data_IF_164536604607
#
_entry.id   IF_164536604607
#
_cell.length_a   1.000
_cell.length_b   1.000
_cell.length_c   1.000
_cell.angle_alpha   90.00
_cell.angle_beta   90.00
_cell.angle_gamma   90.00
#
_symmetry.space_group_name_H-M   'P 1'
#
loop_
_entity.id
_entity.type
_entity.pdbx_description
1 polymer ?
#
# COMPACT_ATOMS: atom_id res chain seq x y z
N UNK A 1 -8.67 -23.55 -14.80
CA UNK A 1 -9.45 -22.58 -15.44
C UNK A 1 -8.79 -22.70 -17.18
N UNK A 2 -9.11 -22.41 -18.48
CA UNK A 2 -8.35 -22.58 -19.50
C UNK A 2 -8.48 -20.92 -19.83
N UNK A 3 -7.29 -20.83 -20.74
CA UNK A 3 -7.23 -19.69 -21.21
C UNK A 3 -7.59 -19.20 -22.69
N UNK A 4 -8.60 -17.90 -23.21
CA UNK A 4 -9.35 -18.24 -24.16
C UNK A 4 -8.93 -16.76 -24.61
N UNK A 5 -9.11 -16.95 -25.83
CA UNK A 5 -8.31 -15.53 -26.51
C UNK A 5 -10.25 -14.51 -26.50
N UNK A 6 -9.66 -13.20 -26.85
CA UNK A 6 -10.99 -12.47 -26.91
C UNK A 6 -12.23 -13.00 -28.06
N UNK A 7 -11.63 -13.11 -29.20
CA UNK A 7 -12.77 -13.63 -30.57
C UNK A 7 -13.09 -15.05 -29.79
N UNK A 8 -12.35 -16.00 -29.25
CA UNK A 8 -12.74 -17.00 -28.77
C UNK A 8 -13.91 -17.36 -27.61
N UNK A 9 -13.62 -16.14 -26.64
CA UNK A 9 -14.69 -15.41 -25.51
C UNK A 9 -15.99 -15.25 -25.87
N UNK A 10 -15.87 -14.37 -26.91
CA UNK A 10 -17.04 -13.75 -27.73
C UNK A 10 -17.71 -15.17 -28.36
N UNK A 11 -16.90 -16.09 -29.22
CA UNK A 11 -18.07 -17.33 -29.68
C UNK A 11 -19.16 -17.61 -28.70
N UNK A 12 -17.90 -18.35 -27.47
CA UNK A 12 -18.69 -19.19 -26.41
C UNK A 12 -19.88 -18.19 -26.28
N UNK A 13 -19.56 -17.02 -26.28
CA UNK A 13 -21.08 -16.45 -25.35
C UNK A 13 -22.14 -16.25 -26.03
N UNK A 14 -21.92 -16.24 -27.53
CA UNK A 14 -22.71 -16.55 -29.19
C UNK A 14 -23.47 -17.57 -28.61
N UNK A 15 -22.68 -18.96 -28.61
CA UNK A 15 -23.06 -20.42 -28.21
C UNK A 15 -24.13 -20.13 -27.19
N UNK A 16 -24.52 -19.17 -26.28
CA UNK A 16 -24.78 -19.60 -24.90
C UNK A 16 -24.10 -19.88 -23.80
N UNK A 17 -22.79 -20.35 -24.09
CA UNK A 17 -21.82 -20.51 -22.78
C UNK A 17 -21.64 -19.47 -21.89
N UNK A 18 -21.76 -20.08 -20.38
CA UNK A 18 -21.03 -18.90 -20.13
C UNK A 18 -19.76 -18.89 -19.62
N UNK A 19 -19.16 -17.82 -20.07
CA UNK A 19 -17.59 -17.53 -20.16
C UNK A 19 -17.06 -17.00 -18.61
N UNK A 20 -17.32 -16.94 -17.69
CA UNK A 20 -17.42 -16.45 -16.37
C UNK A 20 -16.47 -17.23 -15.69
N UNK A 21 -16.27 -18.85 -16.01
CA UNK A 21 -15.16 -19.50 -15.48
C UNK A 21 -13.81 -19.79 -16.16
N UNK A 22 -13.70 -18.66 -17.49
CA UNK A 22 -12.30 -18.48 -18.46
C UNK A 22 -11.38 -17.47 -18.03
N UNK A 23 -10.52 -17.29 -18.43
CA UNK A 23 -9.49 -16.61 -18.44
C UNK A 23 -9.38 -15.79 -19.75
N UNK A 24 -9.19 -14.68 -19.76
CA UNK A 24 -8.98 -13.56 -20.93
C UNK A 24 -7.47 -13.02 -20.31
N UNK A 25 -6.54 -12.93 -21.12
CA UNK A 25 -5.64 -12.11 -21.06
C UNK A 25 -4.55 -12.59 -19.63
N UNK A 26 -4.80 -13.70 -19.10
CA UNK A 26 -4.44 -14.25 -17.61
C UNK A 26 -5.39 -13.48 -16.59
N UNK A 27 -6.32 -12.97 -16.84
CA UNK A 27 -7.19 -12.64 -15.53
C UNK A 27 -8.47 -12.88 -15.68
N UNK A 28 -9.49 -13.50 -14.72
CA UNK A 28 -10.68 -13.99 -15.08
C UNK A 28 -11.72 -13.08 -15.44
N UNK A 29 -12.10 -13.70 -16.31
CA UNK A 29 -13.57 -13.02 -17.32
C UNK A 29 -14.09 -11.93 -16.19
N UNK A 30 -14.46 -12.08 -15.29
CA UNK A 30 -15.57 -11.75 -14.44
C UNK A 30 -14.56 -10.29 -13.77
N UNK A 31 -13.74 -10.37 -13.64
CA UNK A 31 -12.46 -9.11 -13.57
C UNK A 31 -12.85 -7.82 -15.15
N UNK A 32 -12.64 -8.31 -15.76
CA UNK A 32 -12.63 -7.66 -17.09
C UNK A 32 -14.43 -6.67 -17.30
N UNK A 33 -15.35 -7.75 -16.80
CA UNK A 33 -16.66 -7.09 -16.02
C UNK A 33 -16.93 -5.94 -15.61
N UNK A 34 -16.01 -6.34 -14.31
CA UNK A 34 -15.99 -5.01 -12.96
C UNK A 34 -15.11 -4.00 -14.42
N UNK A 35 -13.84 -4.18 -14.52
CA UNK A 35 -13.00 -2.65 -15.62
C UNK A 35 -14.23 -2.66 -16.65
N UNK A 36 -15.47 -3.20 -17.20
CA UNK A 36 -16.08 -2.81 -18.08
C UNK A 36 -17.33 -1.99 -17.39
N UNK A 37 -17.71 -2.29 -16.08
CA UNK A 37 -18.55 -1.37 -15.76
C UNK A 37 -17.86 0.04 -15.14
N UNK A 38 -16.67 -0.02 -14.76
CA UNK A 38 -16.03 1.44 -14.54
C UNK A 38 -15.69 2.11 -15.78
N UNK A 39 -15.40 1.13 -16.97
CA UNK A 39 -15.31 1.89 -18.35
C UNK A 39 -16.98 2.61 -18.70
N UNK A 40 -17.61 2.28 -18.57
CA UNK A 40 -19.23 2.86 -18.69
C UNK A 40 -19.57 3.63 -18.26
N UNK A 41 -19.24 3.82 -16.59
CA UNK A 41 -19.37 4.48 -15.41
C UNK A 41 -18.91 6.20 -15.88
N UNK A 42 -17.27 5.73 -15.87
CA UNK A 42 -16.85 6.74 -16.90
C UNK A 42 -16.64 7.53 -17.83
N UNK A 43 -17.36 6.44 -18.64
CA UNK A 43 -17.90 7.06 -20.56
C UNK A 43 -19.23 7.83 -19.83
N UNK A 44 -20.08 7.48 -19.04
CA UNK A 44 -21.28 8.32 -18.91
C UNK A 44 -21.11 9.43 -18.58
N UNK A 45 -19.95 9.93 -17.17
CA UNK A 45 -19.48 10.82 -16.52
C UNK A 45 -19.08 11.98 -17.64
N UNK A 46 -18.36 11.37 -18.47
CA UNK A 46 -17.72 12.34 -19.67
C UNK A 46 -18.59 12.62 -20.22
N UNK A 47 -19.49 12.43 -20.60
CA UNK A 47 -20.87 12.52 -21.55
C UNK A 47 -22.23 13.68 -20.80
N UNK A 48 -22.20 13.38 -19.10
CA UNK A 48 -22.71 14.68 -18.45
C UNK A 48 -22.09 15.88 -18.24
N UNK A 49 -20.09 15.50 -17.90
CA UNK A 49 -19.54 16.52 -18.08
C UNK A 49 -19.53 17.42 -19.51
N UNK A 50 -19.99 17.11 -20.59
CA UNK A 50 -19.99 17.23 -21.92
C UNK A 50 -21.63 17.97 -21.77
N UNK A 51 -22.59 17.31 -20.95
CA UNK A 51 -24.01 18.25 -21.46
C UNK A 51 -23.81 19.20 -20.61
N UNK A 52 -23.30 19.61 -19.46
CA UNK A 52 -23.14 20.49 -18.49
C UNK A 52 -22.60 21.51 -18.97
N UNK A 53 -21.63 21.04 -19.24
CA UNK A 53 -20.04 22.11 -20.24
C UNK A 53 -19.46 22.38 -18.95
N UNK A 54 -18.10 22.49 -19.24
CA UNK A 54 -16.94 22.69 -18.23
C UNK A 54 -17.30 23.96 -17.85
N UNK A 55 -17.76 25.07 -18.59
CA UNK A 55 -18.22 26.27 -17.79
C UNK A 55 -18.91 26.42 -16.42
N UNK A 56 -19.82 25.40 -16.33
CA UNK A 56 -20.35 25.22 -15.42
C UNK A 56 -20.26 24.70 -14.07
N UNK A 57 -19.26 23.59 -14.44
CA UNK A 57 -18.47 22.59 -13.72
C UNK A 57 -17.37 24.01 -12.94
N UNK A 58 -16.68 24.74 -13.41
CA UNK A 58 -15.80 25.60 -13.57
C UNK A 58 -16.29 26.26 -12.13
N UNK A 59 -17.39 27.52 -12.97
CA UNK A 59 -18.37 28.22 -12.19
C UNK A 59 -18.61 27.72 -10.66
N UNK A 60 -19.41 26.58 -10.91
CA UNK A 60 -20.01 26.46 -9.51
C UNK A 60 -18.60 25.86 -8.68
N UNK A 61 -17.23 25.18 -9.11
CA UNK A 61 -15.98 24.93 -8.15
C UNK A 61 -15.52 26.59 -7.58
N UNK A 62 -15.76 27.47 -8.65
CA UNK A 62 -15.49 28.59 -8.00
C UNK A 62 -16.22 29.34 -7.32
N UNK A 63 -17.51 29.20 -7.12
CA UNK A 63 -19.11 29.07 -6.11
C UNK A 63 -18.33 28.46 -4.53
N UNK A 64 -17.80 26.94 -5.05
CA UNK A 64 -17.92 26.74 -4.07
C UNK A 64 -15.99 26.69 -3.06
N UNK A 65 -15.67 27.38 -3.75
CA UNK A 65 -14.23 27.83 -3.01
C UNK A 65 -14.39 29.42 -2.48
N UNK A 66 -15.00 29.81 -3.41
CA UNK A 66 -15.78 31.34 -2.93
C UNK A 66 -16.90 31.32 -1.19
N UNK A 67 -16.99 30.25 -1.68
CA UNK A 67 -18.46 29.66 -0.13
C UNK A 67 -17.47 30.10 1.00
N UNK A 68 -17.47 30.92 2.02
CA UNK A 68 -16.43 30.43 3.52
C UNK A 68 -16.52 29.26 4.04
N UNK A 69 -15.42 28.69 3.47
CA UNK A 69 -15.62 26.80 4.02
C UNK A 69 -15.11 27.32 5.71
N UNK A 70 -16.05 27.74 6.42
CA UNK A 70 -16.55 27.49 7.91
C UNK A 70 -15.58 26.21 8.49
N UNK A 71 -14.41 26.69 9.09
CA UNK A 71 -14.04 26.06 10.20
C UNK A 71 -13.31 24.54 9.89
N UNK A 72 -13.75 24.29 8.43
CA UNK A 72 -13.45 22.70 8.48
C UNK A 72 -11.97 22.61 7.67
N UNK A 73 -11.82 23.78 6.70
CA UNK A 73 -10.71 23.77 5.73
C UNK A 73 -9.60 23.93 6.78
N UNK A 74 -9.45 24.85 7.80
CA UNK A 74 -8.45 24.96 8.73
C UNK A 74 -8.20 23.90 9.48
N UNK A 75 -8.93 22.65 9.83
CA UNK A 75 -8.79 21.38 10.50
C UNK A 75 -8.32 20.37 9.03
N UNK A 76 -8.01 20.65 7.84
CA UNK A 76 -7.42 19.96 7.12
C UNK A 76 -6.31 19.99 6.86
N UNK A 77 -6.16 21.70 6.58
CA UNK A 77 -5.09 22.23 6.14
C UNK A 77 -3.94 21.96 7.15
N UNK A 78 -4.71 22.06 8.54
CA UNK A 78 -3.96 22.30 9.92
C UNK A 78 -3.44 20.43 10.14
N UNK A 79 -4.55 19.79 9.68
CA UNK A 79 -4.22 17.86 9.94
C UNK A 79 -3.10 17.45 8.73
N UNK A 80 -3.25 18.26 7.37
CA UNK A 80 -2.33 18.12 6.38
C UNK A 80 -1.16 18.36 7.13
N UNK A 81 -0.82 19.89 7.76
CA UNK A 81 0.42 20.40 8.22
C UNK A 81 1.32 19.35 9.41
N UNK A 82 0.42 19.07 10.62
CA UNK A 82 0.38 18.43 11.33
C UNK A 82 1.26 17.08 11.22
N UNK A 83 0.42 16.66 10.41
CA UNK A 83 1.17 14.96 9.81
C UNK A 83 2.21 14.98 8.62
N UNK A 84 2.16 16.08 8.03
CA UNK A 84 3.72 16.08 7.12
C UNK A 84 4.33 16.47 8.30
N UNK A 85 4.46 17.32 9.40
CA UNK A 85 5.16 18.06 10.96
C UNK A 85 6.07 16.58 11.57
N UNK A 86 4.79 15.82 11.81
CA UNK A 86 4.93 14.29 12.34
C UNK A 86 5.94 13.63 11.52
N UNK A 87 5.39 13.72 10.23
CA UNK A 87 6.13 12.87 8.94
C UNK A 87 8.02 13.25 8.74
N UNK A 88 8.02 14.48 9.20
CA UNK A 88 9.30 15.06 8.29
C UNK A 88 9.96 15.02 10.06
N UNK A 89 9.24 15.07 10.82
CA UNK A 89 9.82 14.67 12.81
C UNK A 89 10.82 13.36 12.37
N UNK A 90 9.58 12.78 12.59
CA UNK A 90 10.08 10.99 12.36
C UNK A 90 11.07 10.48 11.31
N UNK A 91 11.08 11.12 10.31
CA UNK A 91 11.60 10.96 9.14
C UNK A 91 12.80 11.08 9.57
N UNK A 92 13.52 12.70 9.83
CA UNK A 92 14.31 13.49 9.67
C UNK A 92 14.86 13.20 11.24
N UNK A 93 14.44 12.24 12.28
CA UNK A 93 15.21 12.30 13.45
C UNK A 93 15.21 10.33 13.40
N UNK A 94 14.69 9.64 12.51
CA UNK A 94 15.23 8.15 12.08
C UNK A 94 16.57 8.55 11.25
N UNK A 95 16.91 9.49 10.23
CA UNK A 95 17.72 9.80 9.27
C UNK A 95 19.09 10.27 10.26
N UNK A 96 18.65 10.82 11.08
CA UNK A 96 19.34 11.72 12.15
C UNK A 96 20.44 10.53 13.27
N UNK A 97 19.44 9.80 13.64
CA UNK A 97 19.68 9.02 14.20
C UNK A 97 20.85 7.96 13.60
N UNK A 98 20.08 7.84 12.01
CA UNK A 98 21.09 6.65 11.66
C UNK A 98 22.20 6.89 10.78
N UNK A 99 22.14 7.79 10.65
CA UNK A 99 23.72 9.19 10.66
C UNK A 99 24.28 9.32 11.52
N UNK A 100 23.80 9.46 12.70
CA UNK A 100 24.43 10.03 14.02
C UNK A 100 25.22 8.20 14.53
N UNK A 101 24.35 7.17 14.65
CA UNK A 101 25.15 5.51 14.84
C UNK A 101 26.38 5.71 14.14
N UNK A 102 25.44 5.60 12.42
CA UNK A 102 27.30 5.71 11.39
C UNK A 102 28.40 6.43 12.26
N UNK A 103 27.97 8.09 12.78
CA UNK A 103 29.32 8.64 12.73
C UNK A 103 29.80 8.61 13.75
N UNK A 104 29.16 8.31 15.24
CA UNK A 104 29.57 8.03 16.47
C UNK A 104 30.10 6.71 16.33
N UNK A 105 30.01 5.80 15.04
CA UNK A 105 30.74 3.99 15.14
C UNK A 105 31.67 4.80 14.57
N UNK A 106 32.05 5.73 14.02
CA UNK A 106 32.99 6.74 13.31
C UNK A 106 33.80 7.72 14.51
N UNK A 107 33.38 8.25 15.16
CA UNK A 107 33.74 9.24 16.27
C UNK A 107 33.94 8.34 17.77
N UNK A 108 33.43 6.83 18.31
CA UNK A 108 34.15 6.29 19.03
C UNK A 108 35.57 6.11 18.85
N UNK A 109 35.83 6.20 18.01
CA UNK A 109 37.36 6.09 17.45
C UNK A 109 37.98 7.67 18.05
N UNK A 110 37.58 8.88 17.92
CA UNK A 110 37.99 10.31 18.35
C UNK A 110 36.60 10.82 19.41
N UNK A 111 37.04 10.49 21.11
CA UNK A 111 36.80 11.44 21.56
C UNK A 111 36.44 12.96 21.76
N UNK A 112 35.23 13.63 21.58
CA UNK A 112 35.44 15.05 22.26
C UNK A 112 34.05 15.61 22.95
N UNK A 113 34.07 16.62 23.72
CA UNK A 113 33.35 17.31 24.68
C UNK A 113 32.59 18.73 24.26
N UNK A 114 31.20 18.20 23.88
CA UNK A 114 30.31 19.91 23.56
C UNK A 114 28.87 19.46 22.72
N UNK A 115 28.48 18.60 22.61
CA UNK A 115 27.65 18.23 22.08
C UNK A 115 26.16 18.71 22.81
N UNK A 116 25.07 19.79 21.70
CA UNK A 116 23.74 20.68 22.16
C UNK A 116 22.74 19.50 22.65
N UNK A 117 22.30 19.94 23.71
CA UNK A 117 21.88 19.21 24.57
C UNK A 117 19.95 18.92 23.68
N UNK A 118 19.82 17.71 23.67
CA UNK A 118 18.79 16.81 23.06
C UNK A 118 17.32 17.45 23.31
N UNK A 119 16.40 17.66 22.38
CA UNK A 119 14.84 17.82 22.42
C UNK A 119 14.31 16.28 22.59
N UNK A 120 13.60 16.46 23.32
CA UNK A 120 13.22 14.89 23.96
C UNK A 120 12.05 14.37 23.11
N UNK A 121 12.51 13.10 22.13
CA UNK A 121 11.77 12.35 21.47
C UNK A 121 10.10 12.54 22.43
N UNK A 122 8.68 12.69 21.92
CA UNK A 122 7.25 12.57 21.27
C UNK A 122 7.34 11.21 22.42
N UNK A 123 6.36 10.72 23.62
CA UNK A 123 6.35 10.21 24.43
C UNK A 123 6.02 8.59 23.79
N UNK A 124 5.40 8.73 22.32
CA UNK A 124 4.95 7.97 21.49
C UNK A 124 5.77 7.31 20.74
N UNK A 125 6.50 7.94 20.07
CA UNK A 125 7.62 7.34 19.36
C UNK A 125 8.49 6.92 20.36
N UNK A 126 8.88 6.72 21.44
CA UNK A 126 9.71 6.38 22.55
C UNK A 126 9.13 4.66 22.71
N UNK A 127 7.75 5.17 23.34
CA UNK A 127 6.97 3.01 22.92
C UNK A 127 7.66 2.71 21.85
N UNK A 128 7.26 3.20 20.54
CA UNK A 128 7.07 2.32 19.11
C UNK A 128 9.27 1.69 19.34
N UNK A 129 9.64 3.35 19.03
CA UNK A 129 10.86 2.62 19.35
C UNK A 129 11.99 1.67 20.42
N UNK A 130 11.15 1.71 21.68
CA UNK A 130 11.21 0.39 22.37
C UNK A 130 10.79 -0.77 22.15
N UNK A 131 9.40 -1.23 21.51
CA UNK A 131 9.09 -2.27 20.98
C UNK A 131 9.62 -2.89 19.68
N UNK A 132 10.44 -1.98 19.06
CA UNK A 132 10.78 -2.02 17.80
C UNK A 132 12.41 -2.75 18.30
N UNK A 133 12.70 -2.23 19.40
CA UNK A 133 14.32 -2.49 19.74
C UNK A 133 14.16 -3.84 20.58
N UNK A 134 13.19 -4.00 21.40
CA UNK A 134 13.19 -5.44 22.36
C UNK A 134 13.01 -6.16 21.53
N UNK A 135 11.78 -5.94 20.56
CA UNK A 135 11.78 -7.34 19.69
C UNK A 135 12.88 -7.07 18.91
N UNK A 136 13.67 -6.96 18.20
CA UNK A 136 14.96 -7.12 17.85
C UNK A 136 15.75 -7.55 18.20
N UNK A 137 15.84 -7.54 19.92
CA UNK A 137 16.90 -8.04 20.80
C UNK A 137 16.60 -9.19 20.89
N UNK A 138 15.25 -9.78 21.72
CA UNK A 138 14.55 -10.78 21.77
C UNK A 138 15.24 -12.01 20.22
N UNK A 139 14.32 -11.08 18.97
CA UNK A 139 14.57 -12.45 18.30
C UNK A 139 16.27 -12.82 17.55
N UNK A 140 16.92 -11.69 17.94
CA UNK A 140 18.51 -12.01 17.46
C UNK A 140 19.32 -12.77 18.60
N UNK A 141 18.71 -13.07 19.89
CA UNK A 141 18.72 -13.69 21.10
C UNK A 141 18.05 -15.19 20.72
N UNK A 142 16.78 -15.34 20.62
CA UNK A 142 16.93 -16.97 19.94
C UNK A 142 16.91 -16.88 18.64
N UNK A 143 17.65 -16.65 17.75
CA UNK A 143 18.41 -16.70 16.56
C UNK A 143 19.34 -18.11 17.15
N UNK A 144 20.57 -16.97 17.98
CA UNK A 144 21.46 -16.81 18.25
C UNK A 144 21.86 -17.99 19.27
N UNK A 145 20.47 -18.46 20.34
CA UNK A 145 20.48 -19.89 20.79
C UNK A 145 20.18 -20.72 20.08
N UNK A 146 18.84 -20.59 19.28
CA UNK A 146 18.79 -21.66 17.67
C UNK A 146 20.23 -22.19 16.54
N UNK A 147 21.37 -21.04 16.76
CA UNK A 147 22.09 -21.31 15.93
C UNK A 147 23.73 -22.08 17.01
N UNK A 148 23.47 -21.66 18.00
CA UNK A 148 24.08 -22.17 18.66
C UNK A 148 23.77 -23.75 19.07
N UNK A 149 22.72 -24.07 19.55
CA UNK A 149 22.17 -25.55 19.45
C UNK A 149 22.05 -26.37 18.19
N UNK A 150 21.64 -26.10 16.97
CA UNK A 150 22.22 -26.63 15.76
C UNK A 150 23.98 -26.54 15.33
N UNK A 151 24.43 -25.91 15.52
CA UNK A 151 26.01 -26.26 15.77
C UNK A 151 26.80 -27.12 16.40
N UNK A 152 25.71 -27.17 17.71
CA UNK A 152 26.65 -28.23 18.60
C UNK A 152 25.35 -29.19 18.30
N UNK A 153 24.50 -29.52 18.20
CA UNK A 153 24.21 -30.88 16.89
C UNK A 153 25.01 -31.33 16.20
N UNK A 154 25.85 -30.60 14.91
CA UNK A 154 27.03 -30.56 14.01
C UNK A 154 27.97 -31.00 14.20
N UNK A 155 28.67 -30.66 15.60
CA UNK A 155 29.93 -30.43 15.77
C UNK A 155 30.55 -32.13 16.58
N UNK A 156 29.26 -32.86 16.47
CA UNK A 156 29.54 -34.25 17.00
C UNK A 156 29.91 -34.30 18.36
N UNK A 157 30.87 -33.65 18.91
CA UNK A 157 30.58 -33.60 20.62
C UNK A 157 29.21 -34.01 21.46
N UNK A 158 29.67 -35.42 21.48
CA UNK A 158 28.56 -36.14 22.04
C UNK A 158 27.99 -35.53 23.29
N UNK A 159 26.60 -34.73 23.29
CA UNK A 159 25.84 -34.79 24.37
C UNK A 159 24.97 -35.47 23.85
N UNK A 160 24.65 -36.45 25.23
CA UNK A 160 24.15 -37.79 25.81
C UNK A 160 23.11 -37.58 25.34
N UNK A 161 22.43 -37.96 24.06
CA UNK A 161 21.26 -38.45 23.02
C UNK A 161 20.22 -39.21 23.92
N UNK A 162 20.67 -39.57 25.10
CA UNK A 162 19.61 -40.27 26.16
C UNK A 162 19.14 -38.92 27.14
N UNK A 163 19.58 -37.87 27.65
CA UNK A 163 19.22 -36.58 28.28
C UNK A 163 17.90 -36.32 27.64
N UNK A 164 16.62 -36.23 28.28
CA UNK A 164 15.03 -36.40 27.56
C UNK A 164 15.22 -34.97 27.34
N UNK A 165 15.86 -33.75 27.87
CA UNK A 165 15.69 -32.66 27.81
C UNK A 165 16.28 -31.94 26.44
N UNK A 166 16.96 -33.15 25.93
CA UNK A 166 17.84 -32.87 24.27
C UNK A 166 17.00 -32.39 23.38
N UNK A 167 15.64 -33.20 23.37
CA UNK A 167 14.47 -32.88 22.22
C UNK A 167 13.28 -32.44 22.59
N UNK A 168 13.34 -32.29 23.71
CA UNK A 168 12.34 -30.69 24.70
C UNK A 168 12.70 -29.15 24.19
N UNK A 169 13.89 -29.08 24.52
CA UNK A 169 14.79 -27.78 23.56
C UNK A 169 14.11 -27.49 22.47
N UNK A 170 14.22 -27.83 20.79
CA UNK A 170 14.09 -26.72 20.29
C UNK A 170 12.40 -26.94 20.20
N UNK A 171 11.51 -27.77 20.71
CA UNK A 171 10.34 -28.04 20.51
C UNK A 171 9.78 -26.35 21.40
N UNK A 172 10.22 -26.55 22.93
CA UNK A 172 10.27 -25.42 23.79
C UNK A 172 10.46 -24.11 22.63
N UNK A 173 11.93 -23.96 22.06
CA UNK A 173 11.90 -22.79 21.45
C UNK A 173 11.17 -22.55 19.98
N UNK A 174 10.39 -23.73 19.19
CA UNK A 174 9.12 -23.60 18.28
C UNK A 174 7.95 -23.11 19.17
N UNK A 175 7.81 -23.33 20.18
CA UNK A 175 6.37 -22.74 20.84
C UNK A 175 6.32 -21.22 21.45
N UNK A 176 7.10 -21.54 21.99
CA UNK A 176 7.77 -19.55 22.28
C UNK A 176 8.22 -18.69 21.79
N UNK A 177 8.90 -19.26 20.45
CA UNK A 177 8.93 -18.13 19.11
C UNK A 177 7.40 -17.84 18.10
N UNK A 178 7.15 -19.10 18.11
CA UNK A 178 6.08 -18.92 17.19
C UNK A 178 4.80 -17.93 17.16
N UNK A 179 4.14 -17.39 18.63
CA UNK A 179 3.33 -16.55 18.39
C UNK A 179 3.90 -15.46 18.50
N UNK A 180 5.02 -14.85 18.71
CA UNK A 180 5.93 -13.27 18.24
C UNK A 180 6.00 -13.52 16.71
N UNK A 181 6.05 -14.46 16.14
CA UNK A 181 6.32 -14.58 14.71
C UNK A 181 5.13 -14.42 14.09
N UNK A 182 3.80 -14.97 14.67
CA UNK A 182 2.24 -14.38 14.09
C UNK A 182 2.19 -13.54 14.39
N UNK A 183 2.52 -12.80 15.30
CA UNK A 183 2.18 -11.34 16.14
C UNK A 183 2.79 -10.59 15.05
N UNK A 184 4.17 -10.95 14.73
CA UNK A 184 4.79 -9.84 13.64
C UNK A 184 4.49 -9.67 12.45
N UNK A 185 3.91 -11.00 12.10
CA UNK A 185 3.35 -11.18 10.37
C UNK A 185 1.90 -10.57 10.02
N UNK A 186 1.24 -10.55 11.39
CA UNK A 186 0.24 -9.73 11.63
C UNK A 186 0.25 -8.33 11.36
N UNK A 187 1.21 -7.88 12.72
CA UNK A 187 1.65 -6.42 12.54
C UNK A 187 2.37 -5.89 11.05
N UNK A 188 3.25 -6.27 10.51
CA UNK A 188 3.41 -6.47 9.20
C UNK A 188 2.75 -6.06 8.14
N UNK A 189 1.74 -7.45 8.16
CA UNK A 189 0.69 -7.57 7.21
C UNK A 189 -0.95 -6.49 7.35
N UNK A 190 -0.90 -5.95 8.79
CA UNK A 190 -1.79 -4.59 9.01
C UNK A 190 -1.43 -3.49 8.55
N UNK A 191 0.18 -3.12 8.73
CA UNK A 191 0.92 -1.96 8.37
C UNK A 191 0.86 -1.99 6.63
N UNK A 192 0.98 -3.13 6.45
CA UNK A 192 1.46 -2.52 4.75
C UNK A 192 -0.28 -2.82 4.35
N UNK A 193 -1.49 -3.41 4.63
CA UNK A 193 -2.83 -2.93 4.43
C UNK A 193 -3.38 -1.68 4.42
N UNK A 194 -2.42 -1.16 5.66
CA UNK A 194 -2.86 0.29 5.72
C UNK A 194 -2.46 1.54 4.65
N UNK A 195 -0.96 0.86 4.01
CA UNK A 195 -0.56 1.61 3.87
C UNK A 195 -1.18 1.53 1.98
N UNK A 196 -1.53 0.50 1.92
CA UNK A 196 -2.23 0.22 0.10
C UNK A 196 -3.48 1.02 0.46
N UNK A 197 -4.19 1.13 1.66
CA UNK A 197 -5.76 1.15 1.53
C UNK A 197 -4.95 3.30 1.63
N UNK A 198 -4.28 3.83 1.83
CA UNK A 198 -3.64 5.15 1.87
C UNK A 198 -3.75 5.34 0.66
N UNK A 199 -2.67 4.14 -0.22
CA UNK A 199 -1.50 4.37 -1.72
C UNK A 199 -3.34 4.45 -1.86
N UNK A 200 -4.55 3.80 -2.11
CA UNK A 200 -5.41 3.39 -3.04
C UNK A 200 -5.96 4.56 -3.78
N UNK A 201 -6.31 5.53 -3.08
CA UNK A 201 -6.66 6.89 -3.47
C UNK A 201 -5.98 7.80 -4.19
N UNK A 202 -4.63 7.71 -4.51
CA UNK A 202 -3.70 8.17 -5.24
C UNK A 202 -3.55 7.46 -6.46
N UNK A 203 -3.76 6.32 -6.40
CA UNK A 203 -3.74 5.35 -7.37
C UNK A 203 -5.25 5.13 -8.36
N UNK A 204 -6.03 5.35 -7.70
CA UNK A 204 -7.45 5.73 -8.47
C UNK A 204 -7.08 7.26 -8.62
N UNK A 205 -6.75 8.11 -8.31
CA UNK A 205 -6.15 9.54 -8.28
C UNK A 205 -6.01 9.30 -9.69
N UNK A 206 -4.66 8.87 -9.73
CA UNK A 206 -3.78 8.88 -11.21
C UNK A 206 -4.27 8.15 -12.22
N UNK A 207 -4.80 7.07 -11.79
CA UNK A 207 -5.11 6.35 -13.12
C UNK A 207 -6.75 6.72 -13.88
N UNK A 208 -7.72 7.50 -12.75
CA UNK A 208 -8.55 7.45 -13.62
C UNK A 208 -9.63 9.17 -13.22
N UNK A 209 -8.57 10.35 -12.34
CA UNK A 209 -8.87 11.11 -12.05
C UNK A 209 -7.72 12.18 -13.46
N UNK A 210 -6.89 11.92 -13.32
CA UNK A 210 -5.75 12.63 -13.82
C UNK A 210 -6.15 12.54 -15.38
N UNK A 211 -5.83 11.42 -15.56
CA UNK A 211 -5.98 12.06 -17.62
C UNK A 211 -6.99 12.30 -17.71
N UNK A 212 -7.96 12.24 -17.43
CA UNK A 212 -9.54 13.36 -17.81
C UNK A 212 -9.19 14.57 -17.51
N UNK A 213 -8.40 14.96 -16.41
CA UNK A 213 -7.65 16.64 -16.34
C UNK A 213 -7.00 17.21 -17.03
N UNK A 214 -5.87 16.02 -18.00
CA UNK A 214 -4.96 16.73 -18.74
C UNK A 214 -5.74 16.16 -20.08
N UNK A 215 -6.93 15.34 -20.33
CA UNK A 215 -7.32 15.67 -21.36
C UNK A 215 -8.45 17.12 -21.53
N UNK A 216 -9.30 17.39 -20.28
CA UNK A 216 -9.89 18.80 -19.80
C UNK A 216 -9.15 20.44 -20.25
N UNK A 217 -7.44 20.09 -19.96
CA UNK A 217 -6.81 21.27 -20.60
C UNK A 217 -6.10 21.37 -22.01
N UNK A 218 -6.66 20.65 -22.80
CA UNK A 218 -6.72 20.86 -24.65
C UNK A 218 -7.58 21.91 -24.68
N UNK A 219 -6.99 22.48 -25.84
CA UNK A 219 -7.71 23.95 -26.65
C UNK A 219 -9.38 23.70 -27.19
N UNK A 220 -9.81 22.19 -27.05
CA UNK A 220 -10.47 22.02 -27.67
C UNK A 220 -11.54 20.28 -26.77
N UNK A 221 -11.50 20.75 -25.87
CA UNK A 221 -11.68 19.43 -25.14
C UNK A 221 -12.76 18.76 -25.11
N UNK A 222 -14.30 19.52 -25.73
CA UNK A 222 -15.31 18.66 -25.85
C UNK A 222 -15.13 17.40 -27.36
N UNK A 223 -14.47 17.64 -28.27
CA UNK A 223 -14.17 16.32 -29.03
C UNK A 223 -13.43 15.45 -28.81
N UNK A 224 -12.65 15.92 -28.07
CA UNK A 224 -11.51 14.11 -27.60
C UNK A 224 -12.30 13.83 -26.17
N UNK A 225 -12.79 14.34 -25.60
CA UNK A 225 -13.75 13.91 -24.16
C UNK A 225 -14.87 13.08 -24.58
N UNK A 226 -15.39 13.61 -26.07
CA UNK A 226 -16.59 12.37 -26.07
C UNK A 226 -16.28 11.50 -26.75
N UNK A 227 -15.22 11.57 -27.64
CA UNK A 227 -14.45 9.74 -28.38
C UNK A 227 -14.32 8.97 -27.39
N UNK A 228 -13.34 9.73 -26.47
CA UNK A 228 -13.30 8.57 -25.27
C UNK A 228 -14.12 8.19 -24.65
N UNK A 229 -15.00 9.03 -24.10
CA UNK A 229 -16.40 8.29 -23.74
C UNK A 229 -17.33 7.88 -24.00
N UNK A 230 -17.41 7.85 -25.46
CA UNK A 230 -18.09 6.39 -26.15
C UNK A 230 -17.01 5.50 -26.11
N UNK A 231 -16.15 5.55 -26.07
CA UNK A 231 -14.81 4.26 -26.71
C UNK A 231 -14.87 3.71 -24.98
N UNK A 232 -14.98 4.45 -24.27
CA UNK A 232 -15.17 3.86 -23.00
C UNK A 232 -16.44 3.08 -22.77
N UNK A 233 -17.05 3.83 -22.88
CA UNK A 233 -18.85 3.51 -22.96
C UNK A 233 -18.73 1.82 -23.90
N UNK A 234 -18.44 1.94 -24.84
CA UNK A 234 -18.30 0.83 -25.75
C UNK A 234 -18.13 -0.51 -25.64
N UNK A 235 -16.33 0.12 -25.02
CA UNK A 235 -15.29 -1.30 -24.65
C UNK A 235 -15.88 -1.86 -23.44
N UNK A 236 -16.47 -0.71 -22.13
CA UNK A 236 -16.07 -1.32 -20.85
C UNK A 236 -18.12 -2.22 -21.43
N UNK A 237 -18.87 -1.73 -22.49
CA UNK A 237 -20.20 -2.52 -22.47
C UNK A 237 -20.08 -3.98 -23.48
N UNK A 238 -19.15 -4.27 -23.82
CA UNK A 238 -18.44 -5.48 -24.66
C UNK A 238 -17.59 -6.59 -23.51
N UNK A 239 -17.31 -6.06 -22.40
CA UNK A 239 -16.59 -6.27 -21.42
C UNK A 239 -17.71 -7.35 -20.14
N UNK A 240 -18.89 -6.11 -20.16
CA UNK A 240 -19.56 -6.66 -19.18
C UNK A 240 -20.82 -7.39 -19.56
N UNK A 241 -21.09 -7.55 -21.00
CA UNK A 241 -21.35 -8.65 -22.00
C UNK A 241 -21.09 -9.88 -21.41
N UNK A 242 -19.56 -9.92 -22.18
CA UNK A 242 -18.70 -11.38 -21.71
C UNK A 242 -18.78 -11.66 -20.20
N UNK A 243 -19.14 -10.73 -19.59
CA UNK A 243 -19.09 -11.30 -17.96
C UNK A 243 -20.91 -11.85 -17.57
N UNK A 244 -21.42 -11.50 -18.13
CA UNK A 244 -22.89 -11.74 -17.66
C UNK A 244 -23.31 -13.39 -18.21
#
# INVERSE_FOLDING_TARGET
MQTVSFWQAWGLWFDGQSVAGFRLWGLPVLWWGRFGKLGQFTGGLAAIIDIVGVARITGWGERLRARPIAAQRQTLAETRRRSRAIYRAAYRDLLADFVRSKQMKERRIEGRPGEPKREPLDAETRRVKRILVTFVVIWSALLLALLFWARSTWDGRSIDPDLPWYWWVPILLVVLTLPFSLWALFAGISVGLNLLARAFPLVVYGLFVWPPLVLLRGPQPDRSLRVIGVLLVVVGFAFDLLAS
#
